data_IF_993139587673
#
_entry.id   IF_993139587673
#
_cell.length_a   1.000
_cell.length_b   1.000
_cell.length_c   1.000
_cell.angle_alpha   90.00
_cell.angle_beta   90.00
_cell.angle_gamma   90.00
#
_symmetry.space_group_name_H-M   'P 1'
#
loop_
_entity.id
_entity.type
_entity.pdbx_description
1 polymer ?
#
# COMPACT_ATOMS: atom_id res chain seq x y z
N UNK A 1 1.90 13.92 23.35
CA UNK A 1 1.53 14.17 21.66
C UNK A 1 2.13 14.78 21.16
N UNK A 2 2.46 16.02 21.34
CA UNK A 2 3.46 17.18 20.33
C UNK A 2 4.08 16.30 20.17
N UNK A 3 4.86 15.77 20.91
CA UNK A 3 6.44 15.08 20.53
C UNK A 3 6.57 13.82 19.54
N UNK A 4 5.27 13.03 19.29
CA UNK A 4 5.06 12.33 18.88
C UNK A 4 4.62 13.10 17.14
N UNK A 5 3.75 13.94 16.99
CA UNK A 5 3.44 14.32 16.27
C UNK A 5 4.74 15.17 15.34
N UNK A 6 5.13 15.77 15.88
CA UNK A 6 6.83 16.13 15.19
C UNK A 6 7.34 15.11 14.78
N UNK A 7 7.55 13.99 15.50
CA UNK A 7 8.58 12.96 14.71
C UNK A 7 7.54 12.07 13.45
N UNK A 8 6.03 12.16 13.26
CA UNK A 8 5.32 11.97 11.96
C UNK A 8 5.34 12.83 10.99
N UNK A 9 5.56 13.92 11.51
CA UNK A 9 6.21 15.51 10.38
C UNK A 9 7.17 15.24 9.85
N UNK A 10 8.43 14.96 10.48
CA UNK A 10 9.79 14.79 10.33
C UNK A 10 9.63 13.11 9.14
N UNK A 11 8.81 12.36 9.69
CA UNK A 11 8.80 11.43 8.89
C UNK A 11 8.17 11.43 7.37
N UNK A 12 7.07 11.91 7.70
CA UNK A 12 6.84 12.66 6.21
C UNK A 12 7.07 13.95 5.66
N UNK A 13 8.19 14.55 6.12
CA UNK A 13 9.03 15.08 5.04
C UNK A 13 10.19 14.65 4.24
N UNK A 14 10.47 13.38 4.27
CA UNK A 14 11.24 12.40 3.97
C UNK A 14 10.73 10.97 2.67
N UNK A 15 9.55 11.42 3.21
CA UNK A 15 8.27 10.09 2.13
C UNK A 15 8.76 10.80 1.12
N UNK A 16 8.67 9.73 -0.11
CA UNK A 16 8.89 9.85 -1.52
C UNK A 16 7.44 10.12 -1.62
N UNK A 17 6.65 11.43 -2.74
CA UNK A 17 5.70 11.89 -3.10
C UNK A 17 5.16 11.02 -3.51
N UNK A 18 3.62 10.99 -3.86
CA UNK A 18 2.74 9.47 -4.13
C UNK A 18 3.01 9.50 -5.97
N UNK A 19 2.95 11.11 -7.02
CA UNK A 19 3.32 11.27 -8.02
C UNK A 19 4.87 10.11 -8.50
N UNK A 20 5.91 10.00 -7.66
CA UNK A 20 6.91 9.66 -8.14
C UNK A 20 7.33 8.07 -7.48
N UNK A 21 6.27 7.60 -7.01
CA UNK A 21 5.93 6.53 -6.33
C UNK A 21 5.48 5.61 -7.85
N UNK A 22 4.93 6.16 -8.66
CA UNK A 22 4.38 5.85 -10.01
C UNK A 22 5.09 5.19 -10.93
N UNK A 23 6.76 5.36 -10.87
CA UNK A 23 8.03 4.93 -11.96
C UNK A 23 7.87 3.78 -11.02
N UNK A 24 7.68 2.67 -11.59
CA UNK A 24 7.72 0.26 -11.08
C UNK A 24 9.33 1.02 -11.01
N UNK A 25 10.26 0.81 -12.16
CA UNK A 25 11.20 0.91 -12.09
C UNK A 25 12.05 1.50 -10.87
N UNK A 26 11.67 2.49 -10.61
CA UNK A 26 12.64 3.13 -9.72
C UNK A 26 12.26 2.25 -8.00
N UNK A 27 11.33 1.92 -8.13
CA UNK A 27 10.48 0.94 -6.44
C UNK A 27 11.23 -0.25 -6.56
N UNK A 28 12.20 -0.58 -7.32
CA UNK A 28 12.45 -2.36 -7.65
C UNK A 28 14.24 -2.11 -7.21
N UNK A 29 14.68 -1.60 -6.24
CA UNK A 29 15.88 -1.34 -5.38
C UNK A 29 15.99 -2.93 -4.57
N UNK A 30 16.77 -3.55 -5.23
CA UNK A 30 17.17 -5.29 -5.54
C UNK A 30 18.34 -5.06 -4.60
N UNK A 31 18.04 -6.08 -2.98
CA UNK A 31 19.36 -5.90 -2.52
C UNK A 31 19.61 -7.33 -1.43
N UNK A 32 20.53 -7.42 -1.02
CA UNK A 32 20.57 -8.40 -0.34
C UNK A 32 20.52 -8.20 1.19
N UNK A 33 19.96 -8.99 2.34
CA UNK A 33 19.64 -8.85 3.73
C UNK A 33 21.01 -8.19 4.32
N UNK A 34 22.20 -8.83 3.64
CA UNK A 34 23.62 -7.79 4.24
C UNK A 34 23.69 -6.43 3.82
N UNK A 35 23.00 -6.13 2.62
CA UNK A 35 23.30 -4.73 2.32
C UNK A 35 22.31 -3.48 2.87
N UNK A 36 21.21 -4.37 3.99
CA UNK A 36 20.07 -3.64 4.36
C UNK A 36 21.05 -3.10 5.84
N UNK A 37 22.04 -3.80 6.29
CA UNK A 37 23.24 -3.09 7.92
C UNK A 37 23.56 -1.73 6.81
N UNK A 38 23.78 -1.82 5.79
CA UNK A 38 24.55 -0.53 5.20
C UNK A 38 23.78 0.70 5.22
N UNK A 39 22.02 0.23 4.89
CA UNK A 39 21.16 1.48 4.94
C UNK A 39 20.80 1.96 6.55
N UNK A 40 20.87 0.89 7.71
CA UNK A 40 20.18 1.14 8.74
C UNK A 40 20.96 -0.07 9.65
N UNK A 41 22.21 0.51 10.01
CA UNK A 41 23.28 -0.58 10.79
C UNK A 41 22.59 -0.56 12.29
N UNK A 42 21.77 0.25 12.47
CA UNK A 42 21.09 0.58 14.18
C UNK A 42 20.04 -0.84 14.31
N UNK A 43 19.65 -1.39 13.25
CA UNK A 43 18.52 -2.60 12.95
C UNK A 43 19.41 -3.80 13.00
N UNK A 44 19.11 -4.50 13.99
CA UNK A 44 19.13 -6.24 14.04
C UNK A 44 18.50 -6.69 13.06
N UNK A 45 18.74 -6.61 11.31
CA UNK A 45 17.53 -7.10 10.16
C UNK A 45 17.46 -8.64 10.33
N UNK A 46 18.50 -9.33 10.61
CA UNK A 46 18.40 -10.72 10.76
C UNK A 46 18.01 -11.12 11.61
N UNK A 47 17.48 -10.70 13.05
CA UNK A 47 16.42 -11.02 14.14
C UNK A 47 15.15 -10.45 13.37
N UNK A 48 15.11 -9.38 13.21
CA UNK A 48 13.79 -9.07 12.98
C UNK A 48 12.89 -9.84 11.84
N UNK A 49 13.63 -10.06 11.11
CA UNK A 49 13.44 -10.77 9.80
C UNK A 49 12.99 -12.31 10.01
N UNK A 50 13.56 -13.11 11.21
CA UNK A 50 13.66 -14.31 11.28
C UNK A 50 12.64 -14.13 12.68
N UNK A 51 11.69 -13.33 13.03
CA UNK A 51 10.64 -12.84 13.80
C UNK A 51 9.35 -12.89 13.25
N UNK A 52 9.56 -12.44 11.85
CA UNK A 52 8.38 -12.46 11.37
C UNK A 52 7.84 -13.09 10.09
N UNK A 53 9.32 -14.00 9.97
CA UNK A 53 8.76 -14.75 8.98
C UNK A 53 8.82 -16.03 9.47
N UNK A 54 8.50 -17.34 8.93
CA UNK A 54 8.03 -18.75 9.32
C UNK A 54 9.86 -19.11 9.15
N UNK A 55 10.07 -19.28 7.81
CA UNK A 55 11.50 -19.41 7.75
C UNK A 55 12.62 -18.98 7.52
N UNK A 56 14.23 -19.49 8.14
CA UNK A 56 15.16 -18.67 8.46
C UNK A 56 15.57 -18.15 7.29
N UNK A 57 15.86 -16.95 7.45
CA UNK A 57 16.18 -15.95 6.01
C UNK A 57 17.89 -15.95 6.47
N UNK A 58 18.29 -15.98 5.74
CA UNK A 58 19.78 -15.79 5.32
C UNK A 58 20.62 -14.30 4.96
N UNK A 59 22.06 -14.07 5.28
CA UNK A 59 22.31 -12.78 4.49
C UNK A 59 22.05 -12.43 3.21
N UNK A 60 22.47 -13.52 2.42
CA UNK A 60 22.77 -13.71 1.35
C UNK A 60 21.28 -13.32 0.96
N UNK A 61 20.15 -13.63 1.51
CA UNK A 61 18.82 -13.99 1.05
C UNK A 61 18.85 -12.23 -0.19
N UNK A 62 17.74 -12.13 -0.98
CA UNK A 62 17.42 -10.83 -1.68
C UNK A 62 16.24 -10.50 -1.34
N UNK A 63 16.36 -8.89 -1.22
CA UNK A 63 14.64 -7.79 -0.64
C UNK A 63 15.20 -7.26 -1.65
N UNK A 64 13.61 -6.55 -1.75
CA UNK A 64 13.36 -5.43 -2.96
C UNK A 64 13.02 -4.19 -1.42
N UNK A 65 14.18 -3.11 -1.79
CA UNK A 65 14.02 -2.29 -0.86
C UNK A 65 13.35 -1.13 -2.01
N UNK A 66 11.51 -0.61 -1.33
CA UNK A 66 11.25 0.34 -2.19
C UNK A 66 11.78 1.75 -2.14
N UNK A 67 12.26 2.37 -1.04
CA UNK A 67 12.99 3.35 -1.35
C UNK A 67 14.18 3.28 -0.24
N UNK A 68 15.17 3.12 -0.91
CA UNK A 68 16.24 3.12 0.07
C UNK A 68 16.60 4.19 0.99
N UNK A 69 16.66 5.56 0.20
CA UNK A 69 16.95 6.72 0.93
C UNK A 69 16.00 6.96 1.95
N UNK A 70 14.70 6.80 1.97
CA UNK A 70 13.58 6.44 3.22
C UNK A 70 14.01 5.72 4.40
N UNK A 71 14.54 4.39 4.38
CA UNK A 71 15.51 3.43 5.44
C UNK A 71 16.61 4.28 5.95
N UNK A 72 16.91 5.16 5.57
CA UNK A 72 18.23 5.34 5.64
C UNK A 72 18.60 6.86 6.38
N UNK A 73 17.60 7.29 5.60
CA UNK A 73 16.90 8.73 6.82
C UNK A 73 15.47 8.42 8.12
N UNK A 74 15.02 7.25 8.33
CA UNK A 74 14.56 6.76 9.07
C UNK A 74 15.28 6.12 10.12
N UNK A 75 16.45 5.65 9.88
CA UNK A 75 17.59 5.42 10.70
C UNK A 75 18.12 6.46 10.86
N UNK A 76 18.36 7.92 10.85
CA UNK A 76 19.20 8.81 11.14
C UNK A 76 17.97 9.62 12.18
N UNK A 77 17.00 9.58 11.83
CA UNK A 77 15.83 10.21 12.91
C UNK A 77 15.62 9.23 14.03
N UNK A 78 15.35 8.05 13.68
CA UNK A 78 15.25 7.02 14.88
C UNK A 78 16.47 6.89 16.35
N UNK A 79 18.01 6.98 15.30
CA UNK A 79 19.05 7.47 16.39
C UNK A 79 18.82 8.81 16.94
N UNK A 80 18.96 9.52 16.35
CA UNK A 80 18.23 11.30 17.41
C UNK A 80 17.05 11.21 18.20
N UNK A 81 16.43 10.60 17.69
CA UNK A 81 14.73 10.37 18.61
C UNK A 81 15.20 9.95 20.11
N UNK A 82 14.43 10.48 21.02
CA UNK A 82 14.46 9.50 22.41
C UNK A 82 13.19 8.88 21.94
N UNK A 83 13.47 7.12 22.74
CA UNK A 83 12.98 6.10 22.42
C UNK A 83 11.31 6.18 23.31
N UNK A 84 11.12 7.09 23.93
CA UNK A 84 10.18 7.48 24.81
C UNK A 84 9.02 8.16 23.35
N UNK A 85 9.49 8.71 22.45
CA UNK A 85 8.96 9.60 21.83
C UNK A 85 8.50 8.83 20.73
N UNK A 86 9.40 7.29 20.04
CA UNK A 86 9.35 6.83 19.35
C UNK A 86 8.11 5.51 19.48
N UNK A 87 8.49 4.90 21.37
CA UNK A 87 7.52 4.03 21.51
C UNK A 87 5.90 4.82 21.95
N UNK A 88 5.91 5.97 22.20
CA UNK A 88 4.81 6.96 22.23
C UNK A 88 3.91 7.22 20.61
N UNK A 89 4.60 7.22 19.74
CA UNK A 89 4.17 7.54 18.68
C UNK A 89 3.83 6.04 17.75
N UNK A 90 4.30 5.18 18.13
CA UNK A 90 3.87 3.34 17.41
C UNK A 90 3.25 2.86 18.68
N UNK A 91 2.73 3.40 20.01
CA UNK A 91 1.37 2.90 20.55
C UNK A 91 0.17 3.75 19.87
N UNK A 92 0.36 4.86 19.58
CA UNK A 92 -0.96 5.80 19.13
C UNK A 92 -1.23 5.08 17.48
N UNK A 93 0.31 5.17 17.14
CA UNK A 93 -0.63 4.07 15.76
C UNK A 93 -1.10 2.96 15.67
N UNK A 94 -0.85 1.74 16.82
CA UNK A 94 -1.55 0.43 16.62
C UNK A 94 -3.20 0.87 17.37
N UNK A 95 -2.90 1.99 18.60
CA UNK A 95 -4.06 2.66 19.34
C UNK A 95 -5.35 2.99 18.34
N UNK A 96 -4.64 4.16 17.67
CA UNK A 96 -5.47 4.44 16.49
C UNK A 96 -5.94 3.87 15.76
N UNK A 97 -5.69 2.71 15.40
CA UNK A 97 -6.08 1.83 14.29
C UNK A 97 -7.68 0.74 15.04
N UNK A 98 -7.06 0.22 16.19
CA UNK A 98 -8.28 -0.28 17.20
C UNK A 98 -9.67 0.56 17.38
N UNK A 99 -9.47 2.16 16.88
CA UNK A 99 -10.72 2.45 17.13
C UNK A 99 -11.81 2.51 16.85
N UNK A 100 -11.67 1.59 15.67
CA UNK A 100 -13.26 1.79 14.97
C UNK A 100 -13.79 0.18 15.45
N UNK A 101 -13.19 -0.39 16.78
CA UNK A 101 -13.40 -1.79 16.73
C UNK A 101 -13.93 -1.92 18.45
N UNK A 102 -13.85 -0.53 19.14
CA UNK A 102 -14.08 -0.37 20.40
C UNK A 102 -15.12 -0.09 20.51
N UNK A 103 -15.40 0.29 21.93
CA UNK A 103 -16.53 0.73 22.49
C UNK A 103 -17.01 2.74 21.31
N UNK A 104 -18.21 2.70 21.15
CA UNK A 104 -19.24 3.32 20.64
C UNK A 104 -18.42 4.91 20.84
N UNK A 105 -17.73 5.30 21.70
CA UNK A 105 -17.13 6.80 22.14
C UNK A 105 -15.75 6.71 21.28
N UNK A 106 -14.85 6.07 21.28
CA UNK A 106 -13.97 5.69 20.57
C UNK A 106 -14.12 5.85 18.39
N UNK A 107 -14.87 5.17 18.10
CA UNK A 107 -15.71 4.91 17.01
C UNK A 107 -16.29 6.38 16.16
N UNK A 108 -17.05 7.05 17.49
CA UNK A 108 -17.19 8.72 17.18
C UNK A 108 -15.98 9.73 17.45
N UNK A 109 -14.67 9.29 17.78
CA UNK A 109 -13.45 10.03 18.06
C UNK A 109 -12.83 9.86 16.38
N UNK A 110 -12.75 8.75 16.06
CA UNK A 110 -12.41 8.02 14.78
C UNK A 110 -13.02 8.55 13.68
N UNK A 111 -14.68 9.14 13.78
CA UNK A 111 -15.53 8.84 12.72
C UNK A 111 -15.42 10.85 12.44
N UNK A 112 -15.22 11.31 13.76
CA UNK A 112 -14.86 12.87 13.54
C UNK A 112 -13.77 13.17 13.09
N UNK A 113 -12.52 12.12 13.31
CA UNK A 113 -11.44 12.55 12.55
C UNK A 113 -11.65 12.99 11.13
N UNK A 114 -12.06 11.98 10.99
CA UNK A 114 -12.03 11.30 9.01
C UNK A 114 -13.13 12.15 8.65
N UNK A 115 -14.44 12.34 9.40
CA UNK A 115 -15.25 13.38 8.97
C UNK A 115 -14.18 15.30 8.46
N UNK A 116 -13.21 15.12 9.38
CA UNK A 116 -12.49 16.83 8.84
C UNK A 116 -11.60 16.42 7.88
N UNK A 117 -11.14 15.18 7.43
CA UNK A 117 -10.44 14.88 6.29
C UNK A 117 -10.52 14.59 5.16
N UNK A 118 -12.06 14.25 5.47
CA UNK A 118 -12.34 13.74 3.96
C UNK A 118 -13.90 14.45 3.45
N UNK A 119 -14.37 15.72 4.82
CA UNK A 119 -15.62 16.22 4.30
C UNK A 119 -16.52 15.41 4.42
N UNK A 120 -16.48 14.12 4.83
CA UNK A 120 -18.03 12.98 4.88
C UNK A 120 -18.59 13.60 6.16
N UNK A 121 -20.30 14.17 6.40
CA UNK A 121 -20.32 14.19 7.37
C UNK A 121 -21.75 13.45 7.81
N UNK A 122 -21.84 12.30 6.78
CA UNK A 122 -22.58 10.91 6.84
C UNK A 122 -21.61 10.00 7.94
N UNK A 123 -22.25 9.66 8.89
CA UNK A 123 -21.57 8.08 9.62
C UNK A 123 -21.99 7.46 8.31
N UNK A 124 -21.16 5.99 8.07
CA UNK A 124 -21.55 5.04 7.55
C UNK A 124 -22.35 4.37 8.75
N UNK A 125 -23.25 3.22 8.20
CA UNK A 125 -23.91 2.71 8.58
C UNK A 125 -23.21 1.08 9.07
N UNK A 126 -23.60 0.98 10.11
CA UNK A 126 -23.32 -0.24 11.06
C UNK A 126 -22.46 -1.44 9.49
N UNK A 127 -24.12 -1.72 8.97
CA UNK A 127 -24.32 -3.19 7.88
C UNK A 127 -23.00 -2.36 7.09
N UNK A 128 -22.64 -1.66 6.54
CA UNK A 128 -21.92 -0.49 5.31
C UNK A 128 -20.21 -1.14 5.87
N UNK A 129 -20.25 -0.84 7.12
CA UNK A 129 -18.87 -0.94 7.85
C UNK A 129 -18.79 -2.56 7.96
N UNK A 130 -19.28 -3.53 8.46
CA UNK A 130 -19.48 -4.93 8.35
C UNK A 130 -18.91 -5.09 6.92
N UNK A 131 -20.02 -4.67 6.08
CA UNK A 131 -19.97 -5.72 4.72
C UNK A 131 -18.18 -5.44 4.42
N UNK A 132 -17.74 -3.85 4.36
CA UNK A 132 -16.46 -3.21 4.26
C UNK A 132 -15.05 -4.29 5.15
N UNK A 133 -15.33 -4.87 6.26
CA UNK A 133 -14.21 -5.18 6.69
C UNK A 133 -14.86 -7.10 6.06
N UNK A 134 -15.65 -7.66 6.28
CA UNK A 134 -16.03 -8.78 5.21
C UNK A 134 -15.43 -8.81 3.82
N UNK A 135 -15.19 -7.90 3.49
CA UNK A 135 -14.66 -7.73 1.81
C UNK A 135 -13.53 -7.14 1.86
N UNK A 136 -12.50 -6.59 2.78
CA UNK A 136 -11.29 -7.02 2.88
C UNK A 136 -10.84 -8.20 3.67
N UNK A 137 -11.42 -8.96 4.47
CA UNK A 137 -10.82 -10.06 4.83
C UNK A 137 -10.80 -11.80 4.11
N UNK A 138 -12.41 -11.31 3.56
CA UNK A 138 -12.87 -12.82 2.97
C UNK A 138 -13.55 -12.30 1.58
N UNK A 139 -12.76 -11.39 1.20
CA UNK A 139 -13.33 -10.85 -0.34
C UNK A 139 -14.07 -12.16 -1.45
N UNK A 140 -13.32 -13.28 -1.68
CA UNK A 140 -13.45 -14.13 -2.44
C UNK A 140 -14.03 -15.31 -2.12
N UNK A 141 -15.01 -15.29 -0.71
CA UNK A 141 -16.41 -16.38 -0.58
C UNK A 141 -17.48 -15.13 -0.49
N UNK A 142 -17.04 -13.77 -0.15
CA UNK A 142 -18.13 -13.38 -0.52
C UNK A 142 -18.66 -13.21 -2.06
N UNK A 143 -17.45 -12.76 -3.35
CA UNK A 143 -17.71 -12.84 -4.28
C UNK A 143 -18.71 -13.89 -5.12
N UNK A 144 -18.26 -15.10 -4.65
CA UNK A 144 -18.54 -16.43 -4.77
C UNK A 144 -19.82 -16.38 -4.44
N UNK A 145 -20.01 -16.31 -3.21
CA UNK A 145 -22.21 -15.81 -2.80
C UNK A 145 -22.78 -14.86 -3.54
N UNK A 146 -22.19 -13.98 -4.03
CA UNK A 146 -22.70 -12.69 -4.78
C UNK A 146 -22.89 -13.43 -6.41
N UNK A 147 -21.97 -14.09 -6.94
CA UNK A 147 -22.36 -14.60 -8.27
C UNK A 147 -22.75 -15.98 -8.58
N UNK A 148 -23.37 -16.48 -7.17
CA UNK A 148 -24.29 -17.80 -7.12
C UNK A 148 -25.80 -17.04 -7.28
N UNK A 149 -25.89 -15.51 -6.52
CA UNK A 149 -27.30 -15.07 -6.21
C UNK A 149 -27.19 -14.27 -7.53
N UNK A 150 -26.44 -13.43 -7.78
CA UNK A 150 -26.85 -12.19 -9.16
C UNK A 150 -26.47 -12.34 -10.05
N UNK A 151 -25.13 -13.19 -10.19
CA UNK A 151 -25.01 -12.84 -11.65
C UNK A 151 -25.40 -13.52 -12.26
N UNK A 152 -25.92 -13.56 -13.86
CA UNK A 152 -27.02 -13.64 -14.32
C UNK A 152 -26.38 -14.29 -15.94
N UNK A 153 -26.74 -15.64 -16.40
CA UNK A 153 -25.98 -16.04 -17.61
C UNK A 153 -26.09 -15.66 -18.34
N UNK A 154 -24.62 -15.35 -19.58
CA UNK A 154 -24.44 -15.11 -21.09
C UNK A 154 -23.90 -13.44 -20.07
N UNK A 155 -24.03 -13.38 -19.05
CA UNK A 155 -22.96 -12.13 -18.68
C UNK A 155 -21.42 -12.00 -19.19
N UNK A 156 -20.84 -13.26 -18.90
CA UNK A 156 -19.74 -13.81 -18.87
C UNK A 156 -18.72 -13.85 -20.31
N UNK A 157 -19.79 -14.23 -20.96
CA UNK A 157 -19.75 -13.94 -22.72
C UNK A 157 -19.51 -12.88 -23.25
N UNK A 158 -20.74 -12.23 -23.06
CA UNK A 158 -20.31 -10.82 -23.69
C UNK A 158 -19.10 -9.84 -23.42
N UNK A 159 -18.78 -10.23 -21.68
CA UNK A 159 -17.62 -9.40 -21.34
C UNK A 159 -16.23 -9.97 -22.13
N UNK A 160 -16.57 -11.30 -21.72
CA UNK A 160 -15.04 -11.96 -22.66
C UNK A 160 -15.18 -10.98 -24.11
N UNK A 161 -16.11 -10.90 -25.03
CA UNK A 161 -16.50 -10.59 -26.10
C UNK A 161 -16.07 -9.14 -26.11
N UNK A 162 -16.30 -8.20 -25.44
CA UNK A 162 -15.64 -6.86 -25.04
C UNK A 162 -14.53 -6.45 -24.99
N UNK A 163 -13.85 -8.03 -24.29
CA UNK A 163 -12.16 -7.86 -24.29
C UNK A 163 -11.97 -8.43 -25.48
N UNK A 164 -11.46 -8.93 -25.78
CA UNK A 164 -11.44 -9.32 -27.06
C UNK A 164 -11.67 -8.08 -28.27
N UNK A 165 -12.58 -7.70 -28.63
CA UNK A 165 -12.68 -6.36 -29.41
C UNK A 165 -11.86 -5.15 -29.47
N UNK A 166 -11.86 -4.53 -27.73
CA UNK A 166 -11.14 -4.06 -27.12
C UNK A 166 -9.67 -4.46 -27.45
N UNK A 167 -8.98 -5.41 -27.18
CA UNK A 167 -7.84 -6.37 -27.37
C UNK A 167 -7.07 -5.88 -28.90
N UNK A 168 -8.34 -6.24 -29.44
CA UNK A 168 -8.19 -6.28 -31.54
C UNK A 168 -8.26 -5.06 -32.03
N UNK A 169 -9.08 -4.15 -31.38
CA UNK A 169 -9.08 -2.46 -31.81
C UNK A 169 -7.56 -1.75 -31.11
N UNK A 170 -7.12 -2.15 -30.10
CA UNK A 170 -5.64 -1.83 -29.76
C UNK A 170 -4.73 -2.27 -30.56
N UNK A 171 -4.55 -3.63 -30.87
CA UNK A 171 -3.80 -4.21 -31.75
C UNK A 171 -3.63 -3.41 -33.10
N UNK A 172 -4.91 -3.28 -33.77
CA UNK A 172 -4.86 -2.22 -35.24
C UNK A 172 -4.64 -0.96 -34.92
N UNK A 173 -4.95 -0.17 -33.80
CA UNK A 173 -4.14 0.88 -34.01
C UNK A 173 -2.87 0.65 -33.66
N UNK A 174 -2.26 -0.06 -33.16
CA UNK A 174 -0.52 -0.42 -33.29
C UNK A 174 0.20 -0.54 -34.46
N UNK A 175 -0.73 -1.55 -35.38
CA UNK A 175 0.26 -1.58 -36.37
C UNK A 175 -0.84 -0.56 -37.31
N UNK A 176 -1.73 0.03 -37.15
CA UNK A 176 -1.58 1.28 -37.97
C UNK A 176 -0.39 2.53 -37.56
N UNK A 177 -0.35 2.78 -36.33
CA UNK A 177 0.54 3.36 -36.09
C UNK A 177 1.88 3.06 -36.74
N UNK A 178 2.55 1.89 -36.77
CA UNK A 178 3.81 1.07 -36.84
C UNK A 178 3.63 1.39 -39.06
N UNK A 179 2.81 1.39 -39.78
CA UNK A 179 2.56 0.73 -40.97
C UNK A 179 2.87 2.48 -41.27
N UNK A 180 2.12 3.25 -40.02
CA UNK A 180 2.27 4.93 -40.52
C UNK A 180 4.31 5.72 -40.40
N UNK A 181 4.80 4.88 -39.82
CA UNK A 181 6.27 5.58 -39.60
C UNK A 181 6.72 4.56 -40.17
N UNK A 182 6.80 3.31 -40.55
CA UNK A 182 7.56 3.16 -42.05
C UNK A 182 7.14 3.55 -43.12
N UNK A 183 6.28 4.36 -43.77
CA UNK A 183 6.00 5.35 -44.47
C UNK A 183 6.39 6.82 -44.52
N UNK A 184 7.46 6.99 -43.58
CA UNK A 184 8.12 7.82 -43.56
C UNK A 184 9.67 7.72 -43.83
N UNK A 185 9.98 8.63 -44.99
CA UNK A 185 11.26 8.47 -45.96
C UNK A 185 12.30 9.07 -44.53
N UNK A 186 13.27 8.21 -44.37
CA UNK A 186 14.24 8.68 -43.74
C UNK A 186 15.13 9.07 -44.45
N UNK A 187 15.39 10.75 -43.80
CA UNK A 187 16.37 12.06 -44.46
C UNK A 187 17.59 11.32 -43.76
#
# INVERSE_FOLDING_TARGET
MKAALNFEMAIANFSVPREERRNISRLYNKMTVSDLYTLAPGINWEKYLNKILMDKILRTEEVIVIVPDYVQSMEKLLQSTDKRVVANYLMWRVVGQAFPTLHRAWGEISQHYSSILTGKVRQEARWEHCLATLSGSLSTALASLYVKNHFKDGSKDLVSLCFIIIRCAQMNSLNLAVSVLHQIPMS
#
